data_IF_871970125091
#
_entry.id   IF_871970125091
#
_cell.length_a   1.000
_cell.length_b   1.000
_cell.length_c   1.000
_cell.angle_alpha   90.00
_cell.angle_beta   90.00
_cell.angle_gamma   90.00
#
_symmetry.space_group_name_H-M   'P 1'
#
loop_
_entity.id
_entity.type
_entity.pdbx_description
1 polymer ?
#
# COMPACT_ATOMS: atom_id res chain seq x y z
N UNK A 1 8.93 -4.02 12.13
CA UNK A 1 7.83 -3.04 12.76
C UNK A 1 8.15 -1.36 12.90
N UNK A 2 8.91 -1.35 12.89
CA UNK A 2 9.00 0.01 12.27
C UNK A 2 8.86 0.94 10.89
N UNK A 3 8.76 -0.08 9.57
CA UNK A 3 7.94 0.62 8.71
C UNK A 3 6.97 0.39 8.60
N UNK A 4 6.56 0.36 9.27
CA UNK A 4 4.68 -0.49 9.30
C UNK A 4 4.22 1.36 9.91
N UNK A 5 5.05 1.33 11.04
CA UNK A 5 4.61 2.48 12.12
C UNK A 5 4.82 3.74 11.23
N UNK A 6 5.72 3.91 10.60
CA UNK A 6 6.23 5.28 10.07
C UNK A 6 4.64 5.34 8.57
N UNK A 7 4.71 4.05 7.92
CA UNK A 7 3.49 4.41 7.25
C UNK A 7 2.23 4.51 7.90
N UNK A 8 1.87 3.85 8.47
CA UNK A 8 0.64 4.46 9.63
C UNK A 8 0.87 5.81 10.22
N UNK A 9 2.10 6.22 10.50
CA UNK A 9 1.69 7.89 10.84
C UNK A 9 1.91 8.67 9.97
N UNK A 10 2.30 8.65 8.46
CA UNK A 10 2.37 9.45 7.07
C UNK A 10 0.78 9.59 6.42
N UNK A 11 0.39 8.25 6.63
CA UNK A 11 -1.21 7.92 6.41
C UNK A 11 -2.64 8.84 7.69
N UNK A 12 -1.79 8.53 8.57
CA UNK A 12 -2.36 9.39 9.68
C UNK A 12 -2.43 10.99 9.63
N UNK A 13 -1.07 11.54 9.26
CA UNK A 13 -0.84 12.59 8.82
C UNK A 13 -1.73 13.11 7.67
N UNK A 14 -1.43 12.33 6.34
CA UNK A 14 -2.78 13.14 5.49
C UNK A 14 -4.11 12.70 5.64
N UNK A 15 -4.55 12.10 6.79
CA UNK A 15 -6.07 12.15 7.27
C UNK A 15 -6.43 10.64 6.77
N UNK A 16 -5.33 10.25 6.46
CA UNK A 16 -6.59 8.39 6.00
C UNK A 16 -6.04 7.67 7.18
N UNK A 17 -7.70 6.63 7.06
CA UNK A 17 -7.37 5.55 8.00
C UNK A 17 -7.07 4.38 7.21
N UNK A 18 -5.91 3.31 7.84
CA UNK A 18 -5.69 2.04 7.71
C UNK A 18 -6.80 1.35 7.71
N UNK A 19 -7.73 0.32 6.55
CA UNK A 19 -8.32 -0.40 6.59
C UNK A 19 -8.37 -1.29 5.71
N UNK A 20 -8.03 -2.87 6.20
CA UNK A 20 -7.67 -3.58 5.49
C UNK A 20 -8.79 -4.94 5.97
N UNK A 21 -9.58 -5.06 4.63
CA UNK A 21 -10.53 -5.31 4.08
C UNK A 21 -10.75 -6.80 2.95
N UNK A 22 -9.48 -7.19 2.96
CA UNK A 22 -9.04 -8.62 1.94
C UNK A 22 -10.17 -9.72 2.20
N UNK A 23 -10.62 -9.86 1.89
CA UNK A 23 -11.99 -11.43 1.88
C UNK A 23 -10.93 -12.68 1.70
N UNK A 24 -11.14 -13.05 3.03
CA UNK A 24 -11.07 -14.42 3.67
C UNK A 24 -11.22 -15.19 2.67
N UNK A 25 -11.45 -15.58 1.67
CA UNK A 25 -11.85 -16.82 0.80
C UNK A 25 -10.68 -16.49 -0.43
N UNK A 26 -9.92 -15.59 -0.23
CA UNK A 26 -9.38 -15.55 -1.17
C UNK A 26 -8.04 -15.39 -1.31
N UNK A 27 -7.57 -17.08 -1.43
CA UNK A 27 -6.08 -18.17 -1.13
C UNK A 27 -5.42 -17.18 -1.95
N UNK A 28 -5.06 -16.73 -3.11
CA UNK A 28 -4.34 -15.90 -3.41
C UNK A 28 -4.94 -14.70 -4.98
N UNK A 29 -4.15 -13.71 -4.81
CA UNK A 29 -4.48 -12.86 -5.95
C UNK A 29 -3.21 -12.13 -6.21
N UNK A 30 -3.37 -11.72 -7.68
CA UNK A 30 -2.01 -10.34 -7.91
C UNK A 30 -2.87 -9.23 -7.85
N UNK A 31 -2.59 -7.77 -7.53
CA UNK A 31 -2.80 -6.68 -7.16
C UNK A 31 -2.26 -5.98 -8.13
N UNK A 32 -2.71 -5.30 -9.50
CA UNK A 32 -1.84 -4.08 -10.17
C UNK A 32 -2.35 -3.19 -9.66
N UNK A 33 -1.14 -2.06 -9.21
CA UNK A 33 -1.32 -0.58 -9.04
C UNK A 33 -0.59 -0.19 -10.05
N UNK A 34 -1.65 0.66 -11.38
CA UNK A 34 -0.66 1.45 -12.56
C UNK A 34 -0.72 3.14 -11.51
N UNK A 35 0.16 3.71 -11.45
CA UNK A 35 0.23 5.50 -11.47
C UNK A 35 -0.94 5.94 -12.53
N UNK A 36 -1.89 6.27 -12.22
CA UNK A 36 -2.84 7.30 -12.93
C UNK A 36 -2.46 8.96 -13.85
N UNK A 37 -1.79 9.69 -12.54
CA UNK A 37 -1.73 10.90 -12.97
C UNK A 37 -0.45 11.71 -12.06
N UNK A 38 -0.05 11.19 -10.93
CA UNK A 38 1.43 12.09 -10.53
C UNK A 38 2.20 10.73 -10.12
N UNK A 39 3.75 10.63 -9.92
CA UNK A 39 4.41 10.08 -9.31
C UNK A 39 3.84 9.72 -7.63
N UNK A 40 3.07 10.58 -7.19
CA UNK A 40 3.17 10.66 -5.97
C UNK A 40 2.05 8.99 -5.38
N UNK A 41 0.89 8.82 -6.39
CA UNK A 41 0.58 7.60 -6.89
C UNK A 41 1.14 6.48 -6.52
N UNK A 42 2.31 6.22 -6.81
CA UNK A 42 3.42 4.92 -6.61
C UNK A 42 4.34 5.44 -5.18
N UNK A 43 4.07 6.30 -4.68
CA UNK A 43 5.10 6.79 -3.07
C UNK A 43 3.64 6.10 -1.99
N UNK A 44 2.32 6.80 -2.14
CA UNK A 44 1.35 5.99 -1.39
C UNK A 44 1.16 4.59 -1.43
N UNK A 45 0.81 4.34 -2.55
CA UNK A 45 0.97 2.17 -2.65
C UNK A 45 2.20 1.67 -2.29
N UNK A 46 3.00 2.21 -2.53
CA UNK A 46 4.19 1.66 -1.61
C UNK A 46 4.12 1.50 0.06
N UNK A 47 4.01 2.49 1.06
CA UNK A 47 3.41 2.74 2.13
C UNK A 47 2.44 1.67 2.37
N UNK A 48 1.08 2.16 1.44
CA UNK A 48 -0.09 1.17 1.76
C UNK A 48 0.32 -0.36 1.61
N UNK A 49 0.86 -0.80 0.93
CA UNK A 49 1.42 -2.39 0.93
C UNK A 49 2.48 -2.52 2.04
N UNK A 50 3.55 -2.14 2.76
CA UNK A 50 4.25 -2.13 3.71
C UNK A 50 2.92 -2.58 4.78
N UNK A 51 2.22 -1.20 5.30
CA UNK A 51 1.16 -1.62 5.98
C UNK A 51 0.48 -2.90 5.68
N UNK A 52 -0.51 -3.55 4.61
CA UNK A 52 -0.74 -4.51 4.38
C UNK A 52 0.34 -5.91 4.82
N UNK A 53 1.32 -6.02 4.55
CA UNK A 53 2.67 -6.90 4.78
C UNK A 53 2.54 -7.40 2.91
N UNK A 54 2.29 -6.83 2.32
CA UNK A 54 2.09 -7.33 0.91
C UNK A 54 3.88 -7.98 0.52
N UNK A 55 4.42 -8.80 -0.13
CA UNK A 55 6.04 -8.39 -1.19
C UNK A 55 5.91 -7.58 -2.05
N UNK A 56 5.72 -6.80 -2.19
CA UNK A 56 5.72 -6.18 -3.78
C UNK A 56 6.68 -6.26 -4.75
N UNK A 57 6.31 -6.58 -5.44
CA UNK A 57 7.46 -6.26 -6.84
C UNK A 57 6.94 -5.30 -7.96
N UNK A 58 7.79 -4.16 -7.96
CA UNK A 58 7.77 -2.81 -8.51
C UNK A 58 8.36 -3.11 -9.95
N UNK A 59 7.64 -3.05 -11.32
CA UNK A 59 8.04 -3.13 -12.72
C UNK A 59 8.08 -1.56 -12.69
N UNK A 60 9.53 -1.01 -13.56
CA UNK A 60 9.19 0.33 -13.57
C UNK A 60 9.78 0.43 -15.35
N UNK A 61 9.40 1.62 -16.27
CA UNK A 61 9.56 1.26 -17.75
C UNK A 61 9.61 2.57 -17.84
#
# INVERSE_FOLDING_TARGET
MLPKLFARGTFALAGWKYNNQMPKNIKQCVMIAAPHTTNWDALYTRLAFVLMGIPVKITIK
#
